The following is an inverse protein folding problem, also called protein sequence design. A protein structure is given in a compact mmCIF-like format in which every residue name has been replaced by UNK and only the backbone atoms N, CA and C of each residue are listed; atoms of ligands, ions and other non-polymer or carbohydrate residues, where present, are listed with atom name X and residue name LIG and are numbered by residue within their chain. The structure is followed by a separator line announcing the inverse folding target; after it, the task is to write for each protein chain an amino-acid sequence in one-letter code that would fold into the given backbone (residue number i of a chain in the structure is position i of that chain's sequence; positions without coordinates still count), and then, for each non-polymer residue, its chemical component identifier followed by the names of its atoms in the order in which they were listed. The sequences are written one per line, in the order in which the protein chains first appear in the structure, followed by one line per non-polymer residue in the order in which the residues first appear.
data_IF_536882687895
#
_entry.id   IF_536882687895
#
_cell.length_a   1.000
_cell.length_b   1.000
_cell.length_c   1.000
_cell.angle_alpha   90.00
_cell.angle_beta   90.00
_cell.angle_gamma   90.00
#
_symmetry.space_group_name_H-M   'P 1'
#
loop_
_entity.id
_entity.type
_entity.pdbx_description
1 polymer ?
#
# COMPACT_ATOMS: atom_id res chain seq x y z
N UNK A 1 10.11 -15.31 16.37
CA UNK A 1 9.51 -14.40 15.93
C UNK A 1 9.14 -14.12 14.55
N UNK A 2 9.44 -15.21 13.66
CA UNK A 2 9.05 -15.12 11.99
C UNK A 2 8.00 -16.12 11.69
N UNK A 3 6.71 -15.99 12.50
CA UNK A 3 5.37 -16.94 12.16
C UNK A 3 4.62 -16.33 12.51
N UNK A 4 4.64 -14.89 12.58
CA UNK A 4 2.88 -13.94 12.94
C UNK A 4 3.05 -13.79 11.88
N UNK A 5 1.04 -14.10 11.64
CA UNK A 5 0.67 -13.84 10.23
C UNK A 5 0.32 -12.12 10.60
N UNK A 6 0.54 -11.30 10.88
CA UNK A 6 0.36 -10.47 11.34
C UNK A 6 1.24 -9.54 10.21
N UNK A 7 2.70 -10.18 10.49
CA UNK A 7 3.72 -9.93 9.58
C UNK A 7 3.88 -9.64 8.51
N UNK A 8 3.01 -10.26 7.79
CA UNK A 8 2.53 -10.87 6.27
C UNK A 8 1.49 -9.81 5.63
N UNK A 9 0.75 -8.95 6.94
CA UNK A 9 0.01 -7.75 6.64
C UNK A 9 0.10 -6.92 5.81
N UNK A 10 1.16 -6.06 6.07
CA UNK A 10 2.00 -4.92 5.71
C UNK A 10 2.15 -5.12 3.90
N UNK A 11 3.10 -6.54 3.88
CA UNK A 11 3.13 -7.21 2.32
C UNK A 11 1.90 -7.39 1.12
N UNK A 12 0.76 -7.60 1.79
CA UNK A 12 -0.22 -7.92 1.37
C UNK A 12 -0.76 -6.53 1.07
N UNK A 13 -1.41 -6.03 1.87
CA UNK A 13 -1.75 -4.80 1.74
C UNK A 13 -1.30 -3.92 0.62
N UNK A 14 0.04 -3.75 0.57
CA UNK A 14 1.05 -3.32 -0.52
C UNK A 14 0.74 -3.90 -1.70
N UNK A 15 0.60 -5.08 -1.83
CA UNK A 15 0.70 -5.94 -3.20
C UNK A 15 -1.16 -5.29 -3.88
N UNK A 16 -1.72 -5.32 -2.56
CA UNK A 16 -3.14 -5.29 -3.32
C UNK A 16 -3.69 -3.67 -3.78
N UNK A 17 -2.33 -2.49 -2.65
CA UNK A 17 -2.50 -1.34 -2.65
C UNK A 17 -2.05 -1.19 -4.15
N UNK A 18 -1.24 -1.46 -5.04
CA UNK A 18 -0.52 -1.74 -6.28
C UNK A 18 -1.19 -1.84 -7.23
N UNK A 19 -1.88 -3.17 -6.47
CA UNK A 19 -2.90 -3.40 -7.96
C UNK A 19 -4.47 -3.06 -8.21
N UNK A 20 -4.86 -1.96 -7.28
CA UNK A 20 -5.91 -1.10 -7.03
C UNK A 20 -5.05 0.49 -8.27
N UNK A 21 -4.47 0.63 -7.80
CA UNK A 21 -3.64 2.09 -8.34
C UNK A 21 -2.62 2.05 -9.57
N UNK A 22 -2.54 0.66 -10.15
CA UNK A 22 -1.71 0.37 -11.34
C UNK A 22 -2.47 0.70 -12.55
N UNK A 23 -3.88 0.12 -12.74
CA UNK A 23 -4.84 0.56 -13.87
C UNK A 23 -5.12 2.34 -14.27
N UNK A 24 -5.06 3.03 -12.92
CA UNK A 24 -5.18 4.24 -12.63
C UNK A 24 -4.06 5.28 -13.12
N UNK A 25 -2.75 4.62 -13.27
CA UNK A 25 -1.37 5.21 -13.43
C UNK A 25 -1.09 5.50 -12.43
N UNK A 26 -1.31 4.97 -10.77
CA UNK A 26 -1.04 5.11 -9.79
C UNK A 26 0.17 4.00 -9.38
N UNK A 27 0.37 4.65 -7.83
CA UNK A 27 1.37 3.92 -7.45
C UNK A 27 1.51 3.47 -5.95
N UNK A 28 1.87 2.59 -5.23
CA UNK A 28 1.95 2.79 -4.01
C UNK A 28 2.75 1.66 -3.30
N UNK A 29 3.46 2.74 -2.13
CA UNK A 29 4.69 2.91 -1.28
C UNK A 29 4.29 2.59 0.32
N UNK A 30 5.21 1.46 0.73
CA UNK A 30 5.25 1.31 2.04
C UNK A 30 6.43 2.03 2.66
N UNK A 31 6.64 2.87 4.12
CA UNK A 31 7.49 3.43 4.83
C UNK A 31 6.94 2.77 6.12
N UNK A 32 8.52 1.70 6.73
CA UNK A 32 8.02 1.03 8.50
C UNK A 32 8.61 2.35 8.82
N UNK A 33 7.39 2.56 9.93
CA UNK A 33 8.09 4.14 11.27
C UNK A 33 8.69 2.83 12.59
N UNK A 34 10.00 2.92 12.57
CA UNK A 34 10.36 1.96 13.82
C UNK A 34 10.03 2.15 15.35
N UNK A 35 9.49 1.27 15.90
CA UNK A 35 8.69 1.41 17.29
C UNK A 35 7.54 1.86 16.81
N UNK A 36 6.71 2.14 15.86
CA UNK A 36 5.13 2.67 15.80
C UNK A 36 4.38 1.98 14.39
N UNK A 37 5.14 1.11 13.54
CA UNK A 37 4.27 0.35 12.52
C UNK A 37 4.73 0.56 11.17
N UNK A 38 3.61 1.02 10.35
CA UNK A 38 4.36 1.12 8.97
C UNK A 38 2.78 2.11 8.18
N UNK A 39 3.52 3.44 7.44
CA UNK A 39 2.58 4.01 6.55
C UNK A 39 2.53 3.77 5.12
N UNK A 40 1.35 3.24 4.56
CA UNK A 40 0.64 2.51 3.16
C UNK A 40 0.10 3.85 2.22
N UNK A 41 1.57 4.53 1.43
CA UNK A 41 0.75 6.03 0.47
C UNK A 41 0.57 5.19 -0.43
N UNK A 42 -0.67 5.85 -1.11
CA UNK A 42 -1.22 5.36 -2.80
C UNK A 42 -1.57 6.74 -2.93
N UNK A 43 -0.88 6.81 -4.61
CA UNK A 43 -1.09 8.00 -5.20
C UNK A 43 -1.67 7.86 -6.40
N UNK A 44 -2.33 8.58 -6.75
CA UNK A 44 -2.90 7.93 -8.68
C UNK A 44 -2.65 9.03 -9.58
N UNK A 45 -2.67 8.92 -10.40
CA UNK A 45 -1.96 9.90 -11.76
C UNK A 45 -3.23 10.39 -12.30
N UNK A 46 -4.00 10.01 -12.25
CA UNK A 46 -5.13 11.06 -12.42
C UNK A 46 -6.53 10.27 -12.02
N UNK A 47 -6.86 10.88 -10.87
CA UNK A 47 -8.14 10.85 -10.58
C UNK A 47 -9.00 11.69 -11.34
N UNK A 48 -9.58 10.87 -12.31
CA UNK A 48 -10.46 11.13 -13.08
C UNK A 48 -12.02 11.55 -12.31
N UNK A 49 -11.83 12.56 -11.76
CA UNK A 49 -13.00 13.01 -10.92
C UNK A 49 -14.44 13.02 -11.95
N UNK A 50 -14.98 11.72 -12.36
CA UNK A 50 -16.38 11.20 -12.61
C UNK A 50 -17.44 11.99 -12.13
N UNK A 51 -17.76 13.64 -11.77
CA UNK A 51 -18.58 14.21 -11.19
C UNK A 51 -20.16 13.40 -11.71
#
# INVERSE_FOLDING_TARGET
DADNPADSIPALALRLARAVAAPNGGSAEITPLPGRGSVLQITFANAQVTA
#
